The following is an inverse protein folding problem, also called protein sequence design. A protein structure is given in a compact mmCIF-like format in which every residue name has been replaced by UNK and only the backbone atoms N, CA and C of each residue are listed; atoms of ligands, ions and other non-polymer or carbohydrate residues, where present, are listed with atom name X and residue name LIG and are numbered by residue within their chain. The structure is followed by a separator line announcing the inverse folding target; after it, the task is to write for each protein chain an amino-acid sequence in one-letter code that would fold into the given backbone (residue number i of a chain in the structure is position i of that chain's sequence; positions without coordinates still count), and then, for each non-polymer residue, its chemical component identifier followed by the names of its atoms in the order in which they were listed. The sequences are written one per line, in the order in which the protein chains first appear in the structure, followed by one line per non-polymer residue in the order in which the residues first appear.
data_IF_970807224745
#
_entry.id   IF_970807224745
#
_cell.length_a   1.000
_cell.length_b   1.000
_cell.length_c   1.000
_cell.angle_alpha   90.00
_cell.angle_beta   90.00
_cell.angle_gamma   90.00
#
_symmetry.space_group_name_H-M   'P 1'
#
loop_
_entity.id
_entity.type
_entity.pdbx_description
1 polymer ?
#
# COMPACT_ATOMS: atom_id res chain seq x y z
N UNK A 1 -9.95 56.77 -2.47
CA UNK A 1 -10.28 56.13 -3.87
C UNK A 1 -9.47 55.21 -3.99
N UNK A 2 -10.17 53.80 -3.76
CA UNK A 2 -10.44 52.52 -4.59
C UNK A 2 -9.16 52.62 -5.67
N UNK A 3 -8.88 51.37 -5.46
CA UNK A 3 -9.18 49.99 -6.52
C UNK A 3 -8.77 48.51 -6.07
N UNK A 4 -10.15 48.20 -5.67
CA UNK A 4 -10.01 46.85 -5.61
C UNK A 4 -9.55 45.84 -7.13
N UNK A 5 -8.87 45.54 -6.76
CA UNK A 5 -8.15 44.13 -7.62
C UNK A 5 -8.87 43.14 -7.10
N UNK A 6 -10.06 42.84 -7.81
CA UNK A 6 -10.81 41.81 -7.55
C UNK A 6 -10.24 40.72 -8.71
N UNK A 7 -9.20 40.02 -8.41
CA UNK A 7 -8.08 38.65 -8.96
C UNK A 7 -9.33 37.77 -8.62
N UNK A 8 -9.40 37.14 -10.06
CA UNK A 8 -10.27 36.00 -10.41
C UNK A 8 -10.42 35.17 -9.62
N UNK A 9 -10.55 34.50 -8.14
CA UNK A 9 -10.18 33.42 -7.71
C UNK A 9 -10.59 32.12 -8.42
N UNK A 10 -11.43 32.23 -9.52
CA UNK A 10 -11.83 30.97 -10.42
C UNK A 10 -10.72 30.30 -11.14
N UNK A 11 -10.03 32.07 -12.01
CA UNK A 11 -8.89 31.14 -13.04
C UNK A 11 -7.68 30.41 -12.42
N UNK A 12 -7.47 30.81 -11.37
CA UNK A 12 -5.89 30.36 -10.28
C UNK A 12 -6.32 29.69 -9.24
N UNK A 13 -7.00 28.91 -9.26
CA UNK A 13 -7.54 27.28 -8.66
C UNK A 13 -7.81 26.53 -10.06
N UNK A 14 -8.09 26.74 -11.94
CA UNK A 14 -7.58 26.26 -12.81
C UNK A 14 -6.09 25.89 -13.30
N UNK A 15 -5.45 26.71 -12.78
CA UNK A 15 -4.09 27.08 -13.33
C UNK A 15 -3.18 26.03 -12.14
N UNK A 16 -3.54 26.20 -11.08
CA UNK A 16 -2.71 25.20 -10.07
C UNK A 16 -3.09 23.99 -10.53
N UNK A 17 -4.43 23.43 -10.47
CA UNK A 17 -4.82 22.07 -10.81
C UNK A 17 -4.29 21.54 -12.25
N UNK A 18 -3.74 22.26 -13.51
CA UNK A 18 -3.55 22.06 -14.18
C UNK A 18 -1.76 21.89 -14.21
N UNK A 19 -0.93 21.91 -13.62
CA UNK A 19 0.75 21.85 -13.14
C UNK A 19 0.69 20.81 -11.96
N UNK A 20 -0.13 20.09 -11.33
CA UNK A 20 -0.03 19.53 -10.31
C UNK A 20 -0.37 17.91 -11.21
N UNK A 21 -0.10 17.59 -12.59
CA UNK A 21 -0.25 16.57 -13.05
C UNK A 21 1.29 16.02 -13.40
N UNK A 22 1.96 16.04 -11.77
CA UNK A 22 3.48 15.31 -11.83
C UNK A 22 3.07 14.26 -10.90
N UNK A 23 2.99 12.63 -11.60
CA UNK A 23 3.10 11.28 -10.59
C UNK A 23 1.58 11.32 -9.22
N UNK A 24 0.91 10.96 -10.01
CA UNK A 24 -0.19 10.32 -9.07
C UNK A 24 1.12 8.89 -8.13
N UNK A 25 1.00 8.89 -7.38
CA UNK A 25 1.69 8.15 -6.50
C UNK A 25 1.07 7.04 -6.50
N UNK A 26 1.74 6.07 -7.28
CA UNK A 26 1.29 4.61 -7.87
C UNK A 26 1.37 3.56 -6.56
N UNK A 27 0.34 3.63 -6.52
CA UNK A 27 -0.28 2.18 -5.54
C UNK A 27 0.07 1.82 -4.06
N UNK A 28 -0.09 2.81 -3.05
CA UNK A 28 -0.50 2.57 -1.73
C UNK A 28 -1.77 2.43 -1.29
N UNK A 29 -2.14 0.99 -1.10
CA UNK A 29 -2.82 0.54 -1.04
C UNK A 29 -3.54 1.07 0.39
N UNK A 30 -5.26 1.35 0.41
CA UNK A 30 -6.01 2.10 1.34
C UNK A 30 -5.92 1.01 2.98
N UNK A 31 -5.87 0.41 3.22
CA UNK A 31 -5.23 -0.96 4.13
C UNK A 31 -5.00 -1.99 3.84
N UNK A 32 -4.25 -3.08 4.41
CA UNK A 32 -3.87 -3.75 4.69
C UNK A 32 -4.90 -5.22 3.88
N UNK A 33 -5.95 -4.87 3.30
CA UNK A 33 -7.08 -5.66 2.18
C UNK A 33 -6.76 -5.58 0.70
N UNK A 34 -5.41 -5.93 0.61
CA UNK A 34 -4.45 -6.11 -0.69
C UNK A 34 -4.40 -7.22 -0.47
N UNK A 35 -4.24 -7.38 -2.52
CA UNK A 35 -2.80 -8.82 -2.87
C UNK A 35 -2.35 -8.63 -3.79
N UNK A 36 -1.09 -9.51 -4.04
CA UNK A 36 -0.85 -9.39 -5.61
C UNK A 36 -0.50 -10.56 -6.47
N UNK A 37 -1.19 -10.69 -7.50
CA UNK A 37 -1.05 -11.56 -8.33
C UNK A 37 0.20 -12.13 -8.31
N UNK A 38 0.10 -13.28 -9.21
CA UNK A 38 1.40 -13.81 -9.79
C UNK A 38 2.30 -12.59 -10.27
N UNK A 39 1.48 -12.48 -11.26
CA UNK A 39 2.88 -11.39 -12.45
C UNK A 39 3.30 -9.96 -11.71
N UNK A 40 2.89 -9.81 -10.01
CA UNK A 40 3.26 -8.75 -9.54
C UNK A 40 1.76 -7.55 -9.44
N UNK A 41 0.61 -7.57 -10.01
CA UNK A 41 -0.10 -6.59 -9.85
C UNK A 41 -1.09 -6.52 -8.87
N UNK A 42 -1.31 -5.24 -8.45
CA UNK A 42 -1.82 -5.19 -7.10
C UNK A 42 -3.43 -5.23 -7.49
N UNK A 43 -4.16 -6.11 -6.36
CA UNK A 43 -5.57 -6.06 -6.08
C UNK A 43 -5.61 -5.09 -4.86
N UNK A 44 -6.16 -3.82 -4.77
CA UNK A 44 -6.87 -3.25 -3.52
C UNK A 44 -8.25 -3.41 -3.44
N UNK A 45 -8.48 -3.95 -2.55
CA UNK A 45 -9.95 -4.61 -1.63
C UNK A 45 -10.29 -3.82 -0.67
N UNK A 46 -10.04 -2.74 -0.18
CA UNK A 46 -9.75 -1.85 0.81
C UNK A 46 -11.13 -1.59 0.69
N UNK A 47 -12.21 -1.16 -0.72
CA UNK A 47 -13.43 -0.70 -0.71
C UNK A 47 -14.32 -1.48 -0.13
N UNK A 48 -14.06 -3.27 -0.13
CA UNK A 48 -14.98 -3.99 0.41
C UNK A 48 -14.29 -4.29 1.93
N UNK A 49 -13.13 -4.09 2.32
CA UNK A 49 -13.08 -4.30 3.81
C UNK A 49 -13.85 -3.95 5.07
N UNK A 50 -14.48 -5.51 5.11
CA UNK A 50 -15.11 -5.71 6.51
C UNK A 50 -17.07 -6.27 5.87
N UNK A 51 -16.62 -5.61 4.44
CA UNK A 51 -18.56 -5.92 3.64
C UNK A 51 -18.61 -7.39 4.16
N UNK A 52 -20.03 -7.59 4.10
CA UNK A 52 -20.72 -9.09 4.93
C UNK A 52 -21.14 -9.76 3.48
N UNK A 53 -20.45 -10.83 3.08
CA UNK A 53 -21.21 -11.79 2.13
C UNK A 53 -22.28 -12.97 2.98
N UNK A 54 -23.26 -13.02 3.00
CA UNK A 54 -24.19 -14.03 3.18
C UNK A 54 -24.32 -15.27 2.21
N UNK A 55 -24.30 -16.32 2.69
CA UNK A 55 -24.90 -17.45 1.93
C UNK A 55 -25.79 -18.37 2.65
N UNK A 56 -26.71 -18.77 2.31
CA UNK A 56 -27.70 -19.76 2.74
C UNK A 56 -27.47 -20.96 2.29
N UNK A 57 -27.69 -22.24 2.97
CA UNK A 57 -27.67 -23.57 1.71
C UNK A 57 -28.81 -23.88 2.43
N UNK A 58 -29.47 -24.92 1.49
CA UNK A 58 -30.67 -25.52 1.44
C UNK A 58 -31.14 -26.11 2.85
N UNK A 59 -30.23 -26.66 3.49
CA UNK A 59 -30.83 -27.38 4.97
C UNK A 59 -30.70 -25.92 6.18
N UNK A 60 -30.68 -24.86 5.73
CA UNK A 60 -31.40 -23.70 6.40
C UNK A 60 -30.06 -23.10 7.38
N UNK A 61 -28.62 -23.73 7.12
CA UNK A 61 -27.45 -23.18 7.24
C UNK A 61 -27.07 -21.95 6.89
N UNK A 62 -26.63 -20.70 7.85
CA UNK A 62 -26.33 -19.47 7.08
C UNK A 62 -24.45 -19.42 7.25
N UNK A 63 -24.41 -18.76 6.60
CA UNK A 63 -23.19 -18.20 6.44
C UNK A 63 -22.72 -16.80 6.30
N UNK A 64 -21.52 -16.38 6.73
CA UNK A 64 -21.33 -14.73 6.75
C UNK A 64 -19.80 -14.77 6.50
N UNK A 65 -19.29 -14.48 5.31
CA UNK A 65 -18.29 -14.00 5.14
C UNK A 65 -17.66 -12.33 5.25
N UNK A 66 -16.66 -12.24 6.19
CA UNK A 66 -16.36 -10.64 6.31
C UNK A 66 -15.00 -10.02 5.40
N UNK A 67 -15.27 -9.61 4.32
CA UNK A 67 -13.87 -9.61 3.42
C UNK A 67 -12.55 -8.48 4.42
N UNK A 68 -11.18 -9.68 4.96
CA UNK A 68 -9.79 -8.57 5.40
C UNK A 68 -10.69 -8.12 7.11
N UNK A 69 -11.56 -8.80 7.42
CA UNK A 69 -12.19 -8.33 9.08
C UNK A 69 -13.01 -9.63 9.48
N UNK A 70 -12.47 -9.50 10.69
CA UNK A 70 -13.64 -10.60 11.85
C UNK A 70 -14.96 -9.85 11.48
N UNK A 71 -15.80 -11.12 11.81
CA UNK A 71 -17.69 -11.00 12.01
C UNK A 71 -17.32 -10.40 13.45
N UNK A 72 -17.61 -9.22 13.95
CA UNK A 72 -18.07 -8.49 15.48
C UNK A 72 -19.10 -8.91 15.89
N UNK A 73 -20.12 -9.47 15.73
CA UNK A 73 -21.58 -9.67 15.93
C UNK A 73 -21.96 -10.77 15.87
N UNK A 74 -22.23 -11.70 17.17
CA UNK A 74 -22.80 -13.04 16.84
C UNK A 74 -24.24 -12.99 16.66
N UNK A 75 -24.85 -13.34 15.39
CA UNK A 75 -26.30 -13.13 15.37
C UNK A 75 -27.10 -14.34 15.75
N UNK A 76 -26.51 -15.17 16.37
CA UNK A 76 -27.44 -16.36 17.41
C UNK A 76 -26.53 -16.91 18.50
N UNK A 77 -27.00 -17.49 19.65
CA UNK A 77 -25.99 -18.48 20.32
C UNK A 77 -25.69 -19.47 19.78
N UNK A 78 -26.22 -20.02 18.54
CA UNK A 78 -26.07 -21.12 17.62
C UNK A 78 -24.56 -20.99 16.44
N UNK A 79 -24.04 -19.76 16.63
CA UNK A 79 -23.34 -19.31 15.83
C UNK A 79 -22.03 -19.94 16.61
N UNK A 80 -21.21 -20.69 15.02
CA UNK A 80 -20.09 -21.24 15.52
C UNK A 80 -19.21 -20.38 14.66
N UNK A 81 -17.42 -19.91 15.23
CA UNK A 81 -16.84 -19.15 14.56
C UNK A 81 -15.84 -20.25 13.98
N UNK A 82 -15.75 -20.02 12.40
CA UNK A 82 -15.24 -20.23 11.44
C UNK A 82 -13.47 -20.54 11.54
N UNK A 83 -13.44 -19.48 12.32
CA UNK A 83 -11.79 -17.90 11.90
C UNK A 83 -11.59 -16.97 11.88
N UNK A 84 -10.90 -16.75 12.18
CA UNK A 84 -10.44 -14.97 12.26
C UNK A 84 -9.52 -15.05 11.14
N UNK A 85 -9.60 -13.66 10.55
CA UNK A 85 -8.85 -13.04 9.54
C UNK A 85 -7.39 -12.66 9.98
N UNK A 86 -6.43 -13.68 9.08
CA UNK A 86 -5.11 -13.80 9.17
C UNK A 86 -4.31 -13.14 7.92
N UNK A 87 -4.12 -11.71 8.04
CA UNK A 87 -3.50 -11.53 7.01
C UNK A 87 -2.19 -11.85 6.04
N UNK A 88 -1.04 -12.21 7.47
CA UNK A 88 0.15 -12.74 6.93
C UNK A 88 0.15 -14.38 6.63
N UNK A 89 -1.15 -14.92 6.49
CA UNK A 89 -0.90 -16.15 5.39
C UNK A 89 -1.80 -16.11 4.69
N UNK A 90 -2.39 -14.75 4.56
CA UNK A 90 -3.18 -14.77 3.00
C UNK A 90 -2.43 -14.31 1.97
N UNK A 91 -2.91 -15.14 0.42
CA UNK A 91 -1.64 -15.19 -0.93
C UNK A 91 -2.32 -15.27 -1.68
N UNK A 92 -1.58 -15.01 -3.17
CA UNK A 92 -2.32 -14.62 -4.31
C UNK A 92 -2.14 -16.66 -4.65
N UNK A 93 -3.45 -16.94 -5.48
CA UNK A 93 -2.94 -18.08 -5.98
C UNK A 93 -3.17 -18.43 -7.61
N UNK A 94 -3.10 -17.41 -8.02
CA UNK A 94 -3.20 -16.67 -10.10
C UNK A 94 -3.55 -15.22 -10.18
N UNK A 95 -3.53 -14.91 -11.30
CA UNK A 95 -3.54 -13.89 -11.73
C UNK A 95 -5.30 -13.09 -11.43
N UNK A 96 -5.78 -13.78 -10.51
CA UNK A 96 -7.45 -13.09 -10.36
C UNK A 96 -7.60 -13.55 -9.20
N UNK A 97 -7.24 -14.86 -8.84
CA UNK A 97 -7.49 -15.56 -7.62
C UNK A 97 -6.66 -15.15 -6.91
N UNK A 98 -7.21 -14.82 -5.14
CA UNK A 98 -6.43 -15.15 -4.23
C UNK A 98 -7.72 -15.80 -2.65
N UNK A 99 -6.68 -16.07 -1.89
CA UNK A 99 -6.82 -17.00 -0.69
C UNK A 99 -6.17 -16.28 0.49
N UNK A 100 -7.76 -15.92 1.26
CA UNK A 100 -7.64 -15.22 2.27
C UNK A 100 -7.64 -16.61 3.79
N UNK A 101 -6.98 -16.67 4.50
CA UNK A 101 -6.70 -17.49 5.74
C UNK A 101 -7.75 -16.52 6.68
N UNK A 102 -8.37 -17.29 7.49
CA UNK A 102 -8.76 -17.41 8.42
C UNK A 102 -9.02 -18.71 9.74
N UNK A 103 -8.21 -18.49 10.72
CA UNK A 103 -7.62 -19.43 11.82
C UNK A 103 -8.35 -19.11 13.12
N UNK A 104 -8.34 -20.45 13.89
CA UNK A 104 -7.96 -19.95 15.28
C UNK A 104 -9.98 -19.40 16.03
N UNK A 105 -10.85 -20.59 15.02
CA UNK A 105 -11.87 -20.51 15.34
C UNK A 105 -12.12 -21.02 16.41
N UNK A 106 -13.91 -21.35 16.84
CA UNK A 106 -13.96 -22.86 17.92
C UNK A 106 -13.08 -23.80 17.86
N UNK A 107 -12.67 -24.46 19.54
CA UNK A 107 -12.53 -25.10 19.27
C UNK A 107 -13.17 -26.47 19.29
N UNK A 108 -14.53 -26.25 19.72
CA UNK A 108 -15.62 -27.12 20.61
C UNK A 108 -15.32 -27.62 19.10
N UNK A 109 -15.79 -29.60 19.58
CA UNK A 109 -15.97 -29.99 18.45
C UNK A 109 -14.70 -30.51 17.65
N UNK A 110 -13.69 -29.82 17.64
CA UNK A 110 -12.34 -29.96 16.65
C UNK A 110 -11.15 -30.74 17.69
N UNK A 111 -10.90 -30.70 19.38
CA UNK A 111 -10.21 -31.70 20.07
C UNK A 111 -10.26 -32.91 19.79
N UNK A 112 -10.53 -33.47 18.93
CA UNK A 112 -10.98 -34.98 19.28
C UNK A 112 -10.16 -34.75 17.61
N UNK A 113 -9.89 -34.09 16.72
CA UNK A 113 -9.87 -34.39 15.26
C UNK A 113 -8.20 -33.62 15.09
N UNK A 114 -7.44 -33.52 15.81
CA UNK A 114 -5.90 -33.37 15.63
C UNK A 114 -6.07 -31.41 15.84
N UNK A 115 -7.20 -30.57 16.23
CA UNK A 115 -6.75 -29.50 15.78
C UNK A 115 -7.25 -28.51 17.04
N UNK A 116 -6.61 -29.49 18.05
CA UNK A 116 -6.82 -28.70 19.74
C UNK A 116 -6.49 -27.85 20.39
N UNK A 117 -5.36 -27.08 19.47
CA UNK A 117 -4.42 -25.39 19.84
C UNK A 117 -5.11 -24.96 18.35
N UNK A 118 -5.50 -25.01 17.10
CA UNK A 118 -5.62 -24.74 16.28
C UNK A 118 -7.38 -24.37 15.96
N UNK A 119 -8.26 -24.82 16.73
CA UNK A 119 -9.42 -24.81 16.44
C UNK A 119 -10.16 -24.72 14.71
N UNK A 120 -11.18 -24.74 14.48
CA UNK A 120 -12.06 -24.28 13.03
C UNK A 120 -11.12 -23.16 12.53
N UNK A 121 -10.70 -23.17 10.87
CA UNK A 121 -9.98 -22.78 10.20
C UNK A 121 -11.02 -22.69 8.85
N UNK A 122 -10.86 -21.70 8.31
CA UNK A 122 -11.99 -21.13 6.60
C UNK A 122 -10.53 -20.90 5.79
N UNK A 123 -10.54 -21.21 4.64
CA UNK A 123 -9.82 -20.73 3.57
C UNK A 123 -10.76 -20.02 2.40
N UNK A 124 -10.29 -19.28 2.15
CA UNK A 124 -11.67 -18.30 1.48
C UNK A 124 -10.78 -18.19 -0.01
N UNK A 125 -11.22 -18.62 -0.93
CA UNK A 125 -10.73 -18.80 -2.41
C UNK A 125 -11.73 -17.70 -3.19
N UNK A 126 -10.97 -16.29 -3.32
CA UNK A 126 -11.54 -15.35 -3.97
C UNK A 126 -11.45 -15.55 -5.40
N UNK A 127 -12.74 -14.75 -6.33
CA UNK A 127 -12.47 -14.73 -7.59
C UNK A 127 -12.56 -13.66 -8.16
N UNK A 128 -11.83 -12.98 -8.95
CA UNK A 128 -12.43 -11.68 -9.27
C UNK A 128 -13.10 -11.59 -10.71
N UNK A 129 -13.28 -12.20 -11.16
CA UNK A 129 -14.19 -12.83 -12.72
C UNK A 129 -15.49 -13.08 -12.19
N UNK A 130 -16.18 -13.03 -10.88
CA UNK A 130 -17.45 -13.55 -10.73
C UNK A 130 -17.74 -14.73 -10.06
N UNK A 131 -18.53 -15.41 -9.40
CA UNK A 131 -18.67 -16.84 -9.41
C UNK A 131 -19.06 -17.45 -11.05
N UNK A 132 -18.77 -18.40 -11.41
CA UNK A 132 -18.74 -19.78 -12.13
C UNK A 132 -20.14 -19.78 -12.70
N UNK A 133 -20.41 -19.62 -14.12
CA UNK A 133 -21.63 -20.23 -14.57
C UNK A 133 -23.14 -20.91 -14.28
N UNK A 134 -22.69 -21.67 -13.10
CA UNK A 134 -23.58 -22.78 -12.17
C UNK A 134 -24.30 -22.23 -11.80
N UNK A 135 -24.02 -21.43 -11.18
CA UNK A 135 -25.54 -20.13 -10.25
C UNK A 135 -25.61 -18.78 -11.08
N UNK A 136 -26.79 -19.04 -10.97
CA UNK A 136 -27.29 -16.97 -11.17
C UNK A 136 -26.51 -16.02 -10.98
N UNK A 137 -26.28 -14.94 -11.36
CA UNK A 137 -25.18 -13.81 -11.40
C UNK A 137 -25.84 -13.09 -10.06
N UNK A 138 -24.17 -13.16 -9.15
CA UNK A 138 -24.91 -12.19 -8.01
C UNK A 138 -25.81 -11.12 -8.11
N UNK A 139 -26.69 -11.18 -6.96
CA UNK A 139 -27.85 -10.32 -7.19
C UNK A 139 -27.09 -8.72 -6.34
N UNK A 140 -25.69 -8.98 -5.31
CA UNK A 140 -25.23 -8.35 -4.74
C UNK A 140 -23.74 -7.56 -6.22
N UNK A 141 -23.64 -6.54 -6.42
CA UNK A 141 -23.00 -5.57 -7.39
C UNK A 141 -21.77 -5.73 -7.11
N UNK A 142 -21.20 -5.70 -5.67
CA UNK A 142 -19.83 -6.18 -5.36
C UNK A 142 -19.15 -7.81 -5.63
N UNK A 143 -19.96 -8.68 -5.38
CA UNK A 143 -20.28 -10.11 -5.35
C UNK A 143 -21.16 -10.79 -4.46
N UNK A 144 -20.66 -12.13 -4.88
CA UNK A 144 -21.67 -13.11 -3.77
C UNK A 144 -20.59 -14.59 -3.21
N UNK A 145 -20.81 -15.60 -2.28
CA UNK A 145 -20.12 -16.42 -1.83
C UNK A 145 -21.05 -17.60 -3.19
N UNK A 146 -19.50 -18.25 -3.68
CA UNK A 146 -20.10 -19.33 -4.86
C UNK A 146 -20.24 -20.49 -4.13
N UNK A 147 -19.76 -21.22 -3.05
CA UNK A 147 -20.13 -22.12 -3.16
C UNK A 147 -19.44 -22.20 -1.57
N UNK A 148 -19.41 -23.27 -0.65
CA UNK A 148 -19.07 -23.21 0.86
C UNK A 148 -19.26 -25.03 0.80
N UNK A 149 -17.81 -25.30 0.92
CA UNK A 149 -17.63 -26.88 1.23
C UNK A 149 -16.29 -26.72 2.85
N UNK A 150 -17.35 -28.13 3.18
CA UNK A 150 -16.70 -28.76 4.17
C UNK A 150 -15.52 -29.52 3.98
N UNK A 151 -14.20 -29.08 3.96
CA UNK A 151 -12.69 -30.12 3.23
C UNK A 151 -13.09 -31.26 4.40
N UNK A 152 -12.92 -30.94 5.75
CA UNK A 152 -12.97 -31.49 6.93
C UNK A 152 -13.61 -30.90 8.09
N UNK A 153 -13.88 -31.76 9.69
CA UNK A 153 -14.66 -31.89 10.72
C UNK A 153 -14.41 -30.14 11.01
N UNK A 154 -13.25 -29.38 11.06
CA UNK A 154 -12.75 -28.58 11.33
C UNK A 154 -11.91 -27.49 10.38
N UNK A 155 -12.08 -27.91 8.58
CA UNK A 155 -11.65 -27.10 7.72
C UNK A 155 -12.49 -26.86 6.81
N UNK A 156 -12.85 -25.93 6.43
CA UNK A 156 -14.08 -25.12 5.52
C UNK A 156 -13.25 -24.21 4.07
N UNK A 157 -13.92 -24.60 3.42
CA UNK A 157 -13.27 -23.97 1.81
C UNK A 157 -14.83 -22.95 1.51
N UNK A 158 -14.37 -21.86 0.98
CA UNK A 158 -15.34 -21.08 0.52
C UNK A 158 -15.02 -19.89 -0.60
N UNK A 159 -15.54 -20.41 -1.24
CA UNK A 159 -15.03 -19.45 -2.89
C UNK A 159 -16.24 -18.63 -3.05
N UNK A 160 -15.79 -17.37 -2.90
CA UNK A 160 -15.77 -15.74 -3.49
C UNK A 160 -16.11 -15.32 -4.22
N UNK A 161 -17.07 -14.88 -5.45
CA UNK A 161 -17.00 -14.40 -6.36
C UNK A 161 -17.06 -13.03 -6.33
N UNK A 162 -16.27 -12.13 -6.27
CA UNK A 162 -16.43 -10.70 -6.63
C UNK A 162 -16.46 -10.52 -7.81
N UNK A 163 -16.97 -9.26 -7.99
CA UNK A 163 -17.52 -8.65 -9.70
C UNK A 163 -16.85 -7.24 -9.79
N UNK A 164 -15.01 -7.86 -9.08
CA UNK A 164 -14.33 -6.53 -9.78
C UNK A 164 -13.25 -6.63 -10.67
N UNK A 165 -12.98 -5.97 -11.64
CA UNK A 165 -12.27 -5.89 -12.75
C UNK A 165 -10.75 -4.98 -12.85
N UNK A 166 -10.86 -4.31 -11.76
CA UNK A 166 -9.65 -3.23 -11.56
C UNK A 166 -8.39 -3.68 -10.90
N UNK A 167 -7.52 -4.39 -12.29
CA UNK A 167 -6.45 -4.74 -11.85
C UNK A 167 -5.78 -3.42 -11.76
N UNK A 168 -4.79 -2.95 -10.43
CA UNK A 168 -4.13 -1.80 -10.18
C UNK A 168 -2.44 -2.20 -10.84
N UNK A 169 -1.78 -1.45 -9.83
CA UNK A 169 -0.25 -0.94 -10.86
C UNK A 169 0.56 -2.50 -10.77
N UNK A 170 1.61 -2.54 -11.77
CA UNK A 170 2.80 -4.13 -11.21
C UNK A 170 3.51 -3.48 -10.25
N UNK A 171 3.84 -4.34 -9.01
CA UNK A 171 4.46 -3.66 -7.81
C UNK A 171 5.58 -4.06 -7.61
N UNK A 172 6.59 -4.79 -7.27
CA UNK A 172 8.14 -5.05 -7.80
C UNK A 172 8.26 -5.22 -5.92
N UNK A 173 7.15 -7.12 -5.76
CA UNK A 173 7.53 -7.31 -4.36
C UNK A 173 9.24 -7.89 -4.46
N UNK A 174 9.73 -7.59 -3.05
CA UNK A 174 11.32 -8.17 -2.45
C UNK A 174 12.04 -6.83 -3.10
N UNK A 175 11.73 -5.65 -2.91
CA UNK A 175 11.92 -4.47 -2.90
C UNK A 175 12.03 -3.62 -1.36
N UNK A 176 12.75 -2.84 -1.04
CA UNK A 176 12.65 -2.02 0.06
C UNK A 176 13.37 -0.58 -0.25
N UNK A 177 13.02 0.23 0.80
CA UNK A 177 13.69 1.56 0.70
C UNK A 177 13.14 1.68 2.61
N UNK A 178 14.23 2.11 2.73
CA UNK A 178 14.21 2.65 4.33
C UNK A 178 15.09 3.31 4.62
N UNK A 179 15.02 4.58 6.23
CA UNK A 179 16.28 4.91 6.23
C UNK A 179 17.49 4.13 7.17
N UNK A 180 18.40 4.80 7.02
CA UNK A 180 19.70 4.58 7.16
C UNK A 180 19.98 5.20 8.40
N UNK A 181 20.43 4.81 9.69
CA UNK A 181 20.39 3.65 10.24
C UNK A 181 19.43 2.51 10.16
N UNK A 182 18.74 1.52 9.17
CA UNK A 182 17.84 0.34 9.44
C UNK A 182 17.10 0.62 10.48
N UNK A 183 15.69 0.90 10.52
CA UNK A 183 14.80 0.97 11.69
C UNK A 183 13.45 1.53 11.34
N UNK A 184 13.24 2.08 9.97
CA UNK A 184 11.72 2.12 9.67
C UNK A 184 12.06 2.19 8.31
N UNK A 185 11.15 1.56 7.50
CA UNK A 185 10.98 1.30 5.86
C UNK A 185 9.70 2.44 5.17
N UNK A 186 10.07 3.24 3.90
CA UNK A 186 9.47 3.80 3.56
C UNK A 186 8.27 3.10 2.26
N UNK A 187 8.97 2.73 1.41
CA UNK A 187 8.73 1.09 0.48
C UNK A 187 8.90 0.03 0.99
N UNK A 188 8.30 -0.89 1.55
CA UNK A 188 8.34 -2.36 1.36
C UNK A 188 7.66 -2.72 0.37
N UNK A 189 8.19 -4.29 -0.16
CA UNK A 189 7.47 -5.00 -0.89
C UNK A 189 7.10 -4.20 -2.40
N UNK A 190 7.73 -2.41 -2.92
CA UNK A 190 7.33 -1.71 -3.77
C UNK A 190 6.49 -0.98 -3.52
N UNK A 191 5.96 -1.08 -2.32
CA UNK A 191 4.69 -0.55 -1.67
C UNK A 191 4.85 0.71 -0.66
N UNK A 192 4.53 1.38 -0.75
CA UNK A 192 4.94 2.49 0.30
C UNK A 192 4.09 2.41 1.28
N UNK A 193 4.85 2.58 2.61
CA UNK A 193 4.16 1.61 3.23
C UNK A 193 2.70 3.01 4.39
N UNK A 194 2.39 2.93 4.93
CA UNK A 194 0.73 3.21 5.64
C UNK A 194 1.61 4.17 6.30
N UNK A 195 1.14 5.58 6.95
CA UNK A 195 2.53 6.91 7.59
C UNK A 195 3.44 7.43 6.71
N UNK A 196 3.85 6.97 5.60
CA UNK A 196 4.13 7.69 4.24
C UNK A 196 3.78 7.96 2.97
N UNK A 197 2.18 7.91 3.09
CA UNK A 197 1.41 8.23 2.18
C UNK A 197 1.18 9.83 1.90
N UNK A 198 1.19 10.02 3.44
CA UNK A 198 0.78 11.50 3.70
C UNK A 198 2.03 12.76 4.56
N UNK A 199 1.77 13.85 4.55
CA UNK A 199 1.65 15.33 5.39
C UNK A 199 1.92 14.46 6.56
N UNK A 200 2.98 13.92 7.43
CA UNK A 200 2.78 13.78 9.16
C UNK A 200 4.21 14.28 9.53
N UNK A 201 3.78 15.13 10.35
CA UNK A 201 4.79 15.63 11.41
C UNK A 201 5.43 15.23 12.49
N UNK A 202 4.95 13.91 12.94
CA UNK A 202 5.28 12.72 13.57
C UNK A 202 6.47 12.18 13.03
N UNK A 203 6.99 12.33 11.70
CA UNK A 203 8.25 11.68 11.05
C UNK A 203 9.14 12.70 10.57
N UNK A 204 9.70 13.65 11.81
CA UNK A 204 10.67 14.35 11.42
C UNK A 204 12.02 14.24 11.38
N UNK A 205 13.18 14.62 10.44
CA UNK A 205 14.53 13.93 11.04
C UNK A 205 15.49 15.67 10.96
N UNK A 206 16.34 15.72 11.05
CA UNK A 206 17.24 17.16 11.39
C UNK A 206 18.35 17.32 9.98
N UNK A 207 18.44 16.27 9.57
CA UNK A 207 19.41 16.71 8.60
C UNK A 207 19.25 16.23 7.19
N UNK A 208 20.30 16.04 6.42
CA UNK A 208 20.34 14.83 5.43
C UNK A 208 19.87 13.36 5.33
N UNK A 209 18.90 13.60 4.66
CA UNK A 209 18.08 11.78 4.55
C UNK A 209 19.14 11.03 3.62
N UNK A 210 19.60 9.83 4.13
CA UNK A 210 19.96 8.62 3.71
C UNK A 210 19.83 7.81 4.08
N UNK A 211 18.76 7.29 2.83
CA UNK A 211 18.05 5.97 2.72
C UNK A 211 18.80 5.01 1.82
N UNK A 212 18.41 3.46 2.70
CA UNK A 212 19.16 1.93 2.29
C UNK A 212 17.78 1.79 0.46
N UNK A 213 18.11 1.30 -0.40
CA UNK A 213 17.69 0.37 -1.17
C UNK A 213 18.15 -0.76 -1.00
N UNK A 214 17.27 -2.03 -1.03
CA UNK A 214 17.34 -3.16 -1.25
C UNK A 214 16.52 -4.37 -1.86
N UNK A 215 16.97 -4.83 -2.50
CA UNK A 215 15.92 -5.97 -3.40
C UNK A 215 16.49 -7.77 -3.41
N UNK A 216 15.82 -8.45 -3.51
CA UNK A 216 15.97 -9.56 -3.53
C UNK A 216 16.89 -9.92 -5.15
N UNK A 217 17.99 -10.69 -5.03
CA UNK A 217 18.87 -11.00 -5.92
C UNK A 217 18.83 -11.28 -7.25
N UNK A 218 17.65 -11.74 -7.30
CA UNK A 218 16.53 -12.10 -9.10
C UNK A 218 16.24 -10.43 -9.26
N UNK A 219 15.64 -9.50 -8.61
CA UNK A 219 15.43 -8.19 -8.91
C UNK A 219 16.52 -6.78 -9.32
N UNK A 220 17.85 -6.81 -8.08
CA UNK A 220 18.44 -6.07 -8.03
C UNK A 220 18.97 -5.81 -9.64
N UNK A 221 19.51 -6.52 -10.53
CA UNK A 221 19.96 -6.25 -11.69
C UNK A 221 18.28 -5.17 -12.66
N UNK A 222 17.92 -4.98 -12.33
CA UNK A 222 16.27 -4.95 -12.36
C UNK A 222 16.43 -2.89 -11.87
N UNK A 223 16.78 -3.04 -10.92
CA UNK A 223 16.93 -1.65 -10.51
C UNK A 223 17.34 -0.48 -10.88
N UNK A 224 17.10 0.61 -11.78
CA UNK A 224 17.25 1.28 -12.41
C UNK A 224 17.69 2.72 -11.53
N UNK A 225 18.42 3.97 -12.43
CA UNK A 225 18.87 4.95 -11.51
C UNK A 225 17.88 5.96 -10.97
N UNK A 226 17.86 5.96 -9.67
CA UNK A 226 16.78 6.81 -9.31
C UNK A 226 17.01 8.55 -9.72
N UNK A 227 15.66 9.09 -10.05
CA UNK A 227 16.04 10.18 -10.52
C UNK A 227 15.01 11.32 -9.11
N UNK A 228 14.71 12.46 -9.20
CA UNK A 228 14.05 13.50 -8.74
C UNK A 228 13.21 14.91 -9.68
N UNK A 229 12.12 14.53 -8.93
CA UNK A 229 11.54 16.03 -9.23
C UNK A 229 11.27 17.22 -8.01
N UNK A 230 11.88 18.31 -8.47
CA UNK A 230 11.01 19.24 -6.80
C UNK A 230 9.72 20.21 -7.04
N UNK A 231 9.26 20.56 -6.27
CA UNK A 231 7.91 21.50 -6.20
C UNK A 231 7.79 21.88 -5.09
N UNK A 232 7.76 23.58 -5.22
CA UNK A 232 8.29 24.25 -6.62
C UNK A 232 9.75 24.10 -6.56
N UNK A 233 9.66 24.16 -8.43
CA UNK A 233 10.82 24.05 -8.93
C UNK A 233 12.15 24.57 -8.43
N UNK A 234 11.82 26.32 -7.83
CA UNK A 234 12.78 26.98 -7.47
C UNK A 234 12.63 27.27 -5.98
N UNK A 235 13.92 27.51 -5.66
CA UNK A 235 13.87 27.49 -3.90
C UNK A 235 14.59 26.52 -3.04
N UNK A 236 14.88 25.22 -3.56
CA UNK A 236 15.42 24.16 -3.15
C UNK A 236 16.47 23.86 -3.90
N UNK A 237 17.36 24.04 -3.47
CA UNK A 237 18.68 23.03 -4.42
C UNK A 237 18.85 21.47 -3.82
N UNK A 238 18.32 20.51 -4.72
CA UNK A 238 18.86 19.16 -4.85
C UNK A 238 19.70 18.36 -5.20
N UNK A 239 20.76 17.38 -4.78
CA UNK A 239 21.37 16.56 -5.37
C UNK A 239 21.24 15.48 -4.38
N UNK A 240 21.55 14.03 -5.77
CA UNK A 240 21.57 12.59 -5.23
C UNK A 240 22.37 12.80 -5.21
N UNK A 241 23.25 11.73 -3.91
CA UNK A 241 24.49 11.49 -3.42
C UNK A 241 24.35 9.61 -3.46
N UNK A 242 25.50 9.31 -2.95
CA UNK A 242 25.42 7.79 -2.67
C UNK A 242 25.74 6.43 -3.75
N UNK A 243 26.04 5.40 -3.71
CA UNK A 243 25.94 4.07 -4.25
C UNK A 243 24.83 3.99 -5.59
N UNK A 244 24.06 4.18 -4.96
CA UNK A 244 22.51 3.84 -6.12
C UNK A 244 22.06 5.03 -6.90
N UNK A 245 23.04 6.12 -6.83
CA UNK A 245 23.16 7.12 -7.97
C UNK A 245 24.00 6.54 -9.50
N UNK A 246 24.51 5.73 -9.70
CA UNK A 246 25.40 5.21 -10.65
C UNK A 246 24.03 4.18 -11.38
N UNK A 247 23.04 3.74 -10.67
CA UNK A 247 21.94 2.72 -11.47
C UNK A 247 22.68 1.32 -11.52
N UNK A 248 24.08 0.93 -11.33
CA UNK A 248 24.46 -0.12 -11.61
C UNK A 248 25.14 -0.63 -10.09
N UNK A 249 24.74 -0.17 -9.33
CA UNK A 249 24.66 -0.74 -7.89
C UNK A 249 24.23 -2.23 -7.89
N UNK A 250 25.02 -3.32 -6.61
CA UNK A 250 24.29 -4.81 -6.55
C UNK A 250 23.01 -4.20 -5.61
N UNK A 251 21.91 -4.25 -5.66
CA UNK A 251 20.41 -3.85 -4.46
C UNK A 251 20.63 -5.04 -4.07
N UNK A 252 21.41 -5.43 -3.58
CA UNK A 252 21.00 -6.79 -2.66
C UNK A 252 20.68 -6.55 -0.54
N UNK A 253 19.81 -7.65 -0.35
CA UNK A 253 19.91 -7.62 0.91
C UNK A 253 20.88 -7.62 1.65
N UNK A 254 22.16 -8.22 1.04
CA UNK A 254 23.67 -8.38 1.82
C UNK A 254 24.15 -7.11 1.77
N UNK A 255 23.94 -6.50 0.61
CA UNK A 255 25.02 -5.38 0.09
C UNK A 255 23.64 -3.64 -0.13
N UNK A 256 23.03 -3.31 0.69
CA UNK A 256 22.09 -2.22 -0.15
C UNK A 256 22.63 -1.53 -0.71
N UNK A 257 22.26 -1.01 -1.11
CA UNK A 257 22.71 0.50 -1.80
C UNK A 257 22.19 1.44 -1.11
N UNK A 258 23.12 2.82 -1.41
CA UNK A 258 22.99 3.74 -0.57
C UNK A 258 22.41 5.55 -1.37
N UNK A 259 21.57 5.98 -1.18
CA UNK A 259 20.92 7.14 -1.40
C UNK A 259 21.02 8.00 -0.47
N UNK A 260 21.76 9.14 -0.34
CA UNK A 260 21.57 10.29 -0.10
C UNK A 260 21.15 11.75 -0.67
N UNK A 261 19.99 12.10 -0.30
CA UNK A 261 19.72 13.35 0.12
C UNK A 261 19.88 14.82 0.36
N UNK A 262 21.07 15.11 -0.63
CA UNK A 262 21.35 16.36 -0.01
C UNK A 262 20.84 17.72 -0.43
N UNK A 263 20.41 18.51 0.52
CA UNK A 263 19.00 19.23 0.04
C UNK A 263 19.78 20.71 0.33
N UNK A 264 19.33 21.85 -0.12
CA UNK A 264 19.55 23.28 0.40
C UNK A 264 19.07 24.25 -0.08
N UNK A 265 17.74 24.85 0.89
CA UNK A 265 16.80 26.04 1.36
C UNK A 265 17.82 27.28 0.24
N UNK A 266 17.48 27.73 -0.74
CA UNK A 266 17.69 29.17 -1.30
C UNK A 266 16.64 29.75 -0.79
N UNK A 267 16.04 29.65 -0.91
CA UNK A 267 14.31 30.52 -0.47
C UNK A 267 13.53 29.88 0.57
N UNK A 268 12.94 30.78 1.69
CA UNK A 268 12.28 30.69 2.91
C UNK A 268 11.01 30.40 2.21
N UNK A 269 10.30 29.37 2.48
CA UNK A 269 8.60 29.22 1.98
C UNK A 269 7.73 28.72 3.63
N UNK A 270 6.41 29.42 2.97
CA UNK A 270 6.00 29.36 3.97
C UNK A 270 5.35 27.47 3.53
N UNK A 271 5.49 26.52 3.24
CA UNK A 271 5.16 25.82 2.83
C UNK A 271 6.15 25.04 2.44
N UNK A 272 6.38 23.63 2.82
CA UNK A 272 7.69 23.02 2.12
C UNK A 272 7.60 22.28 0.82
N UNK A 273 8.58 22.22 0.75
CA UNK A 273 9.17 21.76 -0.86
C UNK A 273 8.79 20.46 -0.84
N UNK A 274 8.54 19.54 -1.72
CA UNK A 274 8.30 18.56 -2.39
C UNK A 274 9.44 18.15 -2.88
N UNK A 275 9.87 16.66 -2.93
CA UNK A 275 10.93 16.09 -3.39
C UNK A 275 10.32 14.85 -3.86
N UNK A 276 10.18 14.56 -4.64
CA UNK A 276 9.43 13.63 -5.94
C UNK A 276 10.87 12.80 -6.04
N UNK A 277 10.78 11.72 -5.40
CA UNK A 277 12.03 10.99 -5.70
C UNK A 277 11.32 8.85 -6.72
N UNK A 278 11.57 8.94 -8.13
CA UNK A 278 11.30 7.90 -8.58
C UNK A 278 12.66 6.89 -8.73
N UNK A 279 12.27 5.68 -9.19
CA UNK A 279 13.35 4.22 -8.30
C UNK A 279 12.58 3.78 -10.28
N UNK A 280 12.96 3.87 -11.51
CA UNK A 280 12.49 3.03 -12.50
C UNK A 280 12.58 1.15 -11.95
N UNK A 281 12.64 0.55 -12.70
CA UNK A 281 12.21 -1.30 -12.50
C UNK A 281 11.84 -1.37 -13.87
N UNK A 282 12.82 -2.06 -14.22
CA UNK A 282 12.92 -2.93 -15.76
C UNK A 282 11.27 -4.04 -15.47
N UNK A 283 10.37 -3.75 -16.49
CA UNK A 283 9.25 -4.01 -16.76
C UNK A 283 8.19 -4.78 -15.73
N UNK A 284 8.53 -3.52 -14.74
CA UNK A 284 7.63 -2.87 -13.93
C UNK A 284 7.38 -1.00 -13.08
N UNK A 285 6.10 -0.97 -12.96
CA UNK A 285 5.82 0.22 -12.39
C UNK A 285 6.79 1.17 -11.46
N UNK A 286 7.32 2.45 -11.68
CA UNK A 286 8.04 2.72 -11.35
C UNK A 286 7.69 2.85 -9.59
N UNK A 287 8.80 2.81 -8.85
CA UNK A 287 8.24 3.19 -7.54
C UNK A 287 8.73 4.34 -7.17
N UNK A 288 7.57 5.13 -6.29
CA UNK A 288 7.62 6.45 -6.20
C UNK A 288 7.11 6.93 -5.17
N UNK A 289 7.88 7.94 -4.24
CA UNK A 289 7.54 8.31 -2.84
C UNK A 289 8.41 9.71 -2.84
N UNK A 290 7.62 10.37 -1.81
CA UNK A 290 7.79 11.75 -1.83
C UNK A 290 8.30 12.15 -0.38
N UNK A 291 9.46 13.15 0.00
CA UNK A 291 9.87 14.22 1.02
C UNK A 291 9.67 15.08 1.30
N UNK A 292 9.11 15.77 1.66
CA UNK A 292 8.82 17.06 2.01
C UNK A 292 10.31 17.35 2.88
N UNK A 293 10.78 18.87 2.75
CA UNK A 293 11.77 19.95 2.69
C UNK A 293 10.98 21.13 3.42
N UNK A 294 10.99 21.63 4.80
CA UNK A 294 10.39 22.68 5.25
C UNK A 294 11.56 23.62 5.41
N UNK A 295 11.31 25.11 4.57
CA UNK A 295 12.70 25.47 4.40
C UNK A 295 12.18 27.06 5.72
N UNK A 296 12.63 26.99 6.45
CA UNK A 296 12.48 28.70 7.42
C UNK A 296 13.19 29.45 7.31
N UNK A 297 14.19 29.40 6.84
CA UNK A 297 15.40 30.55 6.35
C UNK A 297 16.24 30.01 5.34
N UNK A 298 17.32 31.32 4.44
CA UNK A 298 17.44 30.93 3.31
C UNK A 298 19.45 30.33 3.84
N UNK A 299 19.53 29.20 3.07
CA UNK A 299 21.12 28.84 3.88
C UNK A 299 21.98 29.42 2.97
N UNK A 300 22.68 30.47 3.49
CA UNK A 300 24.32 30.89 2.70
C UNK A 300 25.29 29.88 2.29
N UNK A 301 25.08 28.98 3.26
CA UNK A 301 26.47 27.67 3.21
C UNK A 301 25.70 26.56 3.51
N UNK A 302 26.03 25.60 2.68
CA UNK A 302 25.45 23.90 2.89
C UNK A 302 25.97 23.76 4.57
N UNK A 303 24.93 23.72 5.30
CA UNK A 303 25.30 23.51 7.04
C UNK A 303 26.13 22.08 7.12
N UNK A 304 27.21 22.29 7.64
CA UNK A 304 27.97 20.80 8.17
C UNK A 304 26.67 20.05 9.29
N UNK A 305 25.59 20.58 9.64
CA UNK A 305 24.62 20.48 10.45
C UNK A 305 22.99 20.28 10.19
N UNK A 306 22.54 19.28 10.96
CA UNK A 306 20.98 19.04 10.76
C UNK A 306 20.11 20.56 11.31
N UNK A 307 19.59 21.06 9.78
CA UNK A 307 18.30 21.80 10.27
C UNK A 307 17.58 21.70 8.91
N UNK A 308 16.69 20.74 8.99
CA UNK A 308 15.19 21.07 8.32
C UNK A 308 14.53 20.13 8.18
N UNK A 309 13.00 20.31 8.36
CA UNK A 309 11.84 19.18 8.01
C UNK A 309 11.58 18.57 7.08
N UNK A 310 12.05 17.29 7.06
CA UNK A 310 10.54 16.43 6.42
C UNK A 310 9.29 16.26 6.72
N UNK A 311 8.45 16.77 5.83
CA UNK A 311 7.02 16.61 6.18
C UNK A 311 7.07 16.01 4.88
N UNK A 312 6.02 14.70 5.19
CA UNK A 312 5.90 13.87 4.30
C UNK A 312 4.30 13.87 3.00
N UNK A 313 4.03 14.53 2.78
CA UNK A 313 3.08 15.05 1.98
C UNK A 313 2.54 16.01 1.44
N UNK A 314 1.25 16.30 1.03
CA UNK A 314 0.60 17.68 0.91
C UNK A 314 -0.06 18.76 1.48
N UNK A 315 -0.31 19.48 1.17
CA UNK A 315 -0.84 20.57 2.38
C UNK A 315 -2.35 20.95 1.24
N UNK A 316 -3.37 20.66 1.97
CA UNK A 316 -5.08 20.55 1.57
C UNK A 316 -5.50 21.74 2.64
N UNK A 317 -5.59 22.73 1.59
CA UNK A 317 -6.26 24.00 2.23
C UNK A 317 -7.83 23.92 1.51
N UNK A 318 -8.90 23.75 2.58
CA UNK A 318 -10.14 23.83 2.19
C UNK A 318 -10.58 25.00 1.79
#
# INVERSE_FOLDING_TARGET
MCNRFRANRLLFAVLVLASAYVAASVGTPRSDCYSLDKDGYLYDLTDLKGKAFNYSEQDGSTYIVRLCKDVQVKTSQYTENLGRFTPAQSSALGSRSFVQEYRYGDLRGCEDAGYDSSGRSTTVSILCDGCPPLKNACEDPDGCVCIVKPEAKCLTSIILGLNRKNRGPRVVNGFTVGFNPRGREVVDNGITQWGYDDSYSDYSFTSRVVLYLSAESSLAGKIGKPEFSVFPEKGLNVRLLGTATNGDAPTTVLSPAVLEIDWQCVKKARMPYLVNVTIPVTEYDPIVFTLGKQCDYEEDVIPCGSSGWATFGVFIFV
#
